data_IF_818849100255
#
_entry.id   IF_818849100255
#
_cell.length_a   1.000
_cell.length_b   1.000
_cell.length_c   1.000
_cell.angle_alpha   90.00
_cell.angle_beta   90.00
_cell.angle_gamma   90.00
#
_symmetry.space_group_name_H-M   'P 1'
#
loop_
_entity.id
_entity.type
_entity.pdbx_description
1 polymer ?
#
# COMPACT_ATOMS: atom_id res chain seq x y z
N UNK A 1 9.65 -13.71 13.45
CA UNK A 1 9.64 -12.82 12.43
C UNK A 1 8.36 -12.56 11.31
N UNK A 2 7.48 -11.73 11.45
CA UNK A 2 6.41 -11.50 10.48
C UNK A 2 7.10 -11.27 9.35
N UNK A 3 7.11 -11.64 8.57
CA UNK A 3 7.44 -11.22 6.81
C UNK A 3 6.23 -10.63 6.20
N UNK A 4 6.13 -9.24 6.85
CA UNK A 4 5.00 -8.13 6.43
C UNK A 4 5.23 -7.85 4.56
N UNK A 5 6.04 -8.54 3.82
CA UNK A 5 6.40 -8.35 2.70
C UNK A 5 5.38 -9.14 1.87
N UNK A 6 4.75 -9.11 1.00
CA UNK A 6 3.77 -9.74 0.20
C UNK A 6 5.03 -10.73 -0.76
N UNK A 7 4.51 -12.22 -1.12
CA UNK A 7 4.92 -13.36 -1.19
C UNK A 7 4.65 -13.56 -2.59
N UNK A 8 5.49 -13.89 -3.27
CA UNK A 8 5.20 -14.20 -4.68
C UNK A 8 4.45 -15.61 -4.83
N UNK A 9 3.16 -15.61 -5.37
CA UNK A 9 2.49 -16.86 -5.59
C UNK A 9 2.87 -18.02 -6.30
N UNK A 10 4.01 -17.64 -7.22
CA UNK A 10 4.43 -18.68 -7.49
C UNK A 10 5.62 -19.87 -6.93
N UNK A 11 6.59 -18.35 -6.85
CA UNK A 11 7.65 -19.17 -5.96
C UNK A 11 8.28 -18.76 -4.18
N UNK A 12 7.03 -18.21 -3.82
CA UNK A 12 7.25 -17.81 -2.49
C UNK A 12 8.78 -16.32 -2.04
N UNK A 13 8.78 -16.26 -3.06
CA UNK A 13 10.12 -14.88 -2.78
C UNK A 13 9.27 -13.93 -2.47
N UNK A 14 9.89 -12.65 -1.36
CA UNK A 14 8.95 -11.73 -0.73
C UNK A 14 9.21 -10.94 -1.96
N UNK A 15 8.54 -9.88 -2.61
CA UNK A 15 8.55 -9.09 -3.25
C UNK A 15 8.85 -7.50 -2.72
N UNK A 16 9.65 -6.70 -3.62
CA UNK A 16 10.39 -5.61 -3.54
C UNK A 16 9.51 -4.90 -2.77
N UNK A 17 9.47 -4.26 -1.73
CA UNK A 17 8.54 -2.86 -1.08
C UNK A 17 8.63 -2.11 -2.45
N UNK A 18 9.35 -1.17 -3.33
CA UNK A 18 9.43 -0.22 -3.70
C UNK A 18 7.78 -0.90 -5.20
N UNK A 19 7.83 -1.76 -5.51
CA UNK A 19 6.90 -2.68 -6.35
C UNK A 19 5.88 -2.61 -5.65
N UNK A 20 5.86 -3.09 -4.50
CA UNK A 20 3.92 -3.47 -3.48
C UNK A 20 3.88 -1.39 -3.58
N UNK A 21 4.80 -0.51 -3.28
CA UNK A 21 4.21 0.50 -3.31
C UNK A 21 3.81 1.75 -4.31
N UNK A 22 4.68 1.57 -5.14
CA UNK A 22 5.27 2.46 -6.61
C UNK A 22 4.68 1.66 -7.63
N UNK A 23 4.59 0.04 -7.44
CA UNK A 23 4.40 -0.33 -9.03
C UNK A 23 2.84 -0.68 -8.64
N UNK A 24 2.15 -0.29 -8.03
CA UNK A 24 0.47 -0.40 -8.25
C UNK A 24 0.33 -0.71 -9.47
N UNK A 25 -0.77 -1.51 -9.59
CA UNK A 25 -1.38 -1.62 -11.32
C UNK A 25 -0.57 -1.77 -12.29
N UNK A 26 0.87 -1.89 -11.95
CA UNK A 26 1.95 -2.40 -13.38
C UNK A 26 2.33 -3.74 -13.10
N UNK A 27 2.35 -4.54 -14.29
CA UNK A 27 2.91 -6.11 -14.59
C UNK A 27 4.69 -5.68 -14.13
N UNK A 28 4.69 -6.42 -13.15
CA UNK A 28 6.26 -6.33 -13.10
C UNK A 28 6.92 -7.94 -12.92
N UNK A 29 8.46 -8.80 -13.61
CA UNK A 29 8.70 -9.75 -13.43
C UNK A 29 9.08 -10.18 -11.55
N UNK A 30 8.78 -11.39 -11.44
CA UNK A 30 8.70 -11.62 -9.88
C UNK A 30 10.87 -12.09 -10.25
N UNK A 31 11.53 -11.64 -8.78
CA UNK A 31 13.05 -11.60 -9.00
C UNK A 31 13.59 -13.40 -8.32
N UNK A 32 12.14 -13.84 -8.23
CA UNK A 32 12.92 -15.35 -7.84
C UNK A 32 12.55 -16.30 -9.50
N UNK A 33 11.33 -16.27 -9.10
CA UNK A 33 10.79 -17.35 -10.92
C UNK A 33 10.36 -16.20 -12.07
N UNK A 34 10.71 -15.10 -12.17
CA UNK A 34 10.68 -13.86 -13.46
C UNK A 34 9.31 -14.33 -14.31
N UNK A 35 8.15 -14.78 -12.89
CA UNK A 35 6.38 -15.04 -13.32
C UNK A 35 5.95 -13.44 -13.27
N UNK A 36 5.15 -13.26 -14.47
CA UNK A 36 4.93 -11.72 -14.17
C UNK A 36 3.78 -11.90 -13.51
N UNK A 37 3.71 -10.63 -12.83
CA UNK A 37 3.09 -10.35 -11.54
C UNK A 37 2.61 -8.91 -11.57
N UNK A 38 1.16 -8.95 -10.68
CA UNK A 38 0.51 -7.66 -10.56
C UNK A 38 -0.06 -7.39 -9.75
N UNK A 39 -0.08 -6.18 -8.92
CA UNK A 39 -0.38 -6.08 -7.52
C UNK A 39 -1.88 -5.15 -7.86
N UNK A 40 -3.18 -5.44 -7.72
CA UNK A 40 -4.00 -4.48 -8.44
C UNK A 40 -4.12 -2.95 -7.46
N UNK A 41 -4.30 -2.10 -8.18
CA UNK A 41 -4.67 -1.40 -7.30
C UNK A 41 -6.27 -1.21 -6.79
N UNK A 42 -6.13 -0.84 -5.17
CA UNK A 42 -7.61 -0.67 -4.83
C UNK A 42 -7.86 0.64 -4.31
N UNK A 43 -8.48 1.50 -5.18
CA UNK A 43 -8.60 2.78 -5.28
C UNK A 43 -9.72 3.02 -3.61
N UNK A 44 -10.71 2.52 -3.26
CA UNK A 44 -11.03 2.60 -2.04
C UNK A 44 -10.18 2.86 -0.56
N UNK A 45 -8.87 2.00 -0.79
CA UNK A 45 -8.10 2.74 0.16
C UNK A 45 -7.46 4.35 0.23
N UNK A 46 -7.45 4.38 -0.61
CA UNK A 46 -7.14 6.10 -0.84
C UNK A 46 -8.38 7.37 -0.71
N UNK A 47 -9.56 6.57 -0.98
CA UNK A 47 -10.90 7.07 -0.88
C UNK A 47 -11.38 6.94 0.50
N UNK A 48 -10.94 6.27 1.26
CA UNK A 48 -11.08 5.93 3.02
C UNK A 48 -10.13 6.95 3.56
N UNK A 49 -9.00 6.97 3.12
CA UNK A 49 -7.86 7.92 3.74
C UNK A 49 -8.70 9.14 3.34
N UNK A 50 -8.99 9.98 2.12
CA UNK A 50 -9.92 11.09 1.76
C UNK A 50 -10.79 11.72 2.42
N UNK A 51 -11.58 10.93 2.61
CA UNK A 51 -12.79 10.80 3.73
C UNK A 51 -12.52 11.12 5.18
N UNK A 52 -11.70 10.26 5.91
CA UNK A 52 -10.91 10.59 7.15
C UNK A 52 -10.26 11.67 7.57
N UNK A 53 -9.55 11.76 6.39
CA UNK A 53 -9.31 13.33 6.29
C UNK A 53 -9.67 15.01 6.52
N UNK A 54 -10.91 14.72 5.42
CA UNK A 54 -12.08 15.87 4.94
C UNK A 54 -12.62 15.69 6.58
N UNK A 55 -13.04 14.52 7.87
CA UNK A 55 -13.91 14.62 8.25
C UNK A 55 -13.05 14.92 9.80
N UNK A 56 -11.54 14.89 9.79
CA UNK A 56 -10.79 15.49 10.73
C UNK A 56 -10.08 16.90 10.64
N UNK A 57 -10.13 17.24 9.51
CA UNK A 57 -9.49 18.50 9.08
C UNK A 57 -10.11 20.02 9.68
N UNK A 58 -11.05 19.72 9.88
CA UNK A 58 -12.02 20.84 10.37
C UNK A 58 -11.94 20.86 12.12
N UNK A 59 -11.17 19.98 12.94
CA UNK A 59 -11.15 19.59 14.12
C UNK A 59 -9.81 20.09 14.37
N UNK A 60 -8.89 20.49 13.77
CA UNK A 60 -6.83 20.55 13.90
C UNK A 60 -6.93 22.27 13.67
N UNK A 61 -6.61 23.20 14.57
CA UNK A 61 -6.72 23.66 14.75
C UNK A 61 -5.07 24.44 14.26
N UNK A 62 -3.76 24.20 14.35
CA UNK A 62 -2.84 23.97 13.67
C UNK A 62 -2.16 23.25 12.63
N UNK A 63 -1.58 23.75 11.71
CA UNK A 63 -0.77 23.47 10.68
C UNK A 63 -0.20 21.96 11.49
N UNK A 64 0.56 21.79 12.29
CA UNK A 64 1.16 20.88 13.11
C UNK A 64 0.37 19.64 13.07
N UNK A 65 -0.82 19.93 13.62
CA UNK A 65 -1.66 18.98 13.70
C UNK A 65 -2.43 18.00 12.28
N UNK A 66 -2.66 18.61 11.21
CA UNK A 66 -2.46 18.70 9.66
C UNK A 66 -1.16 17.74 9.73
N UNK A 67 -0.53 18.29 9.15
CA UNK A 67 0.82 17.74 8.67
C UNK A 67 0.79 16.16 9.85
N UNK A 68 0.29 16.19 11.49
CA UNK A 68 0.27 14.66 11.67
C UNK A 68 -0.84 14.16 11.27
N UNK A 69 -2.02 14.46 11.27
CA UNK A 69 -2.81 13.69 10.41
C UNK A 69 -2.82 13.11 9.03
N UNK A 70 -1.56 13.69 8.11
CA UNK A 70 -1.25 13.13 7.26
C UNK A 70 -0.46 12.29 6.82
N UNK A 71 0.64 11.90 7.83
CA UNK A 71 1.94 11.78 8.27
C UNK A 71 1.21 9.93 8.71
N UNK A 72 0.53 10.33 10.03
CA UNK A 72 -0.46 9.20 10.27
C UNK A 72 -1.62 8.23 9.58
N UNK A 73 -2.18 9.07 8.55
CA UNK A 73 -3.13 8.25 7.58
C UNK A 73 -2.18 7.61 6.14
N UNK A 74 -0.69 8.24 5.27
CA UNK A 74 0.02 7.79 5.00
C UNK A 74 0.13 6.50 5.53
N UNK A 75 1.00 6.60 6.62
CA UNK A 75 1.41 5.13 7.09
C UNK A 75 -0.38 3.99 7.03
N UNK A 76 -1.19 4.31 7.58
CA UNK A 76 -2.24 3.85 7.60
C UNK A 76 -2.22 2.71 6.81
N UNK A 77 -2.34 3.46 5.57
CA UNK A 77 -2.73 3.57 3.91
C UNK A 77 -1.57 2.44 3.55
N UNK A 78 -0.35 2.83 4.05
CA UNK A 78 0.56 1.51 3.94
C UNK A 78 0.51 0.54 4.18
N UNK A 79 -0.03 0.31 6.16
CA UNK A 79 -0.20 -0.85 6.36
C UNK A 79 -1.30 -2.23 5.65
N UNK A 80 -2.65 -0.93 5.49
CA UNK A 80 -3.84 -1.48 5.04
C UNK A 80 -3.50 -2.06 3.51
N UNK A 81 -2.19 -1.33 2.89
CA UNK A 81 -1.97 -1.91 1.40
C UNK A 81 -1.41 -3.09 1.62
N UNK A 82 -0.47 -3.16 2.71
CA UNK A 82 0.28 -4.21 2.64
C UNK A 82 -0.19 -5.61 3.06
N UNK A 83 -1.50 -5.29 3.86
CA UNK A 83 -2.12 -6.63 4.34
C UNK A 83 -3.48 -7.12 3.11
N UNK A 84 -4.11 -6.06 2.55
CA UNK A 84 -4.69 -6.26 1.57
C UNK A 84 -4.51 -6.79 0.21
N UNK A 85 -3.46 -6.27 -0.23
CA UNK A 85 -2.84 -6.40 -1.70
C UNK A 85 -2.33 -7.32 -1.78
N UNK A 86 -2.41 -8.38 -1.85
CA UNK A 86 -2.03 -9.17 -2.73
C UNK A 86 -1.15 -9.12 -4.09
N UNK A 87 0.14 -10.01 -4.36
CA UNK A 87 0.54 -9.97 -6.25
C UNK A 87 -0.46 -11.09 -6.21
N UNK A 88 -0.56 -10.92 -7.84
CA UNK A 88 -1.57 -12.05 -8.51
C UNK A 88 -0.69 -11.90 -9.41
N UNK A 89 -0.74 -13.16 -10.65
CA UNK A 89 -0.52 -13.24 -11.55
C UNK A 89 -0.79 -12.21 -12.82
N UNK A 90 -0.02 -11.31 -13.79
CA UNK A 90 0.03 -10.72 -14.35
C UNK A 90 -1.26 -11.58 -15.17
#
# INVERSE_FOLDING_TARGET
>A
MVSLSPLCPACGEPVPFLKTQWGLGKPFACNGCKTPLVIPKNVWIGFGAFVIFWLLKDRMSSSFEIVTLIAGLVVAILIVSRLFLHPRRA
#
